data_IF_857737897790
#
_entry.id   IF_857737897790
#
_cell.length_a   1.000
_cell.length_b   1.000
_cell.length_c   1.000
_cell.angle_alpha   90.00
_cell.angle_beta   90.00
_cell.angle_gamma   90.00
#
_symmetry.space_group_name_H-M   'P 1'
#
loop_
_entity.id
_entity.type
_entity.pdbx_description
1 polymer ?
#
# COMPACT_ATOMS: atom_id res chain seq x y z
N UNK A 1 20.96 12.56 5.46
CA UNK A 1 20.15 13.52 6.60
C UNK A 1 20.10 12.69 7.47
N UNK A 2 19.53 13.25 9.12
CA UNK A 2 18.82 12.58 10.42
C UNK A 2 17.44 12.27 10.05
N UNK A 3 17.37 10.76 10.92
CA UNK A 3 15.79 10.72 10.48
C UNK A 3 15.55 11.46 11.69
N UNK A 4 14.09 11.40 11.73
CA UNK A 4 13.05 12.31 12.30
C UNK A 4 12.01 11.62 13.42
N UNK A 5 12.15 11.26 14.44
CA UNK A 5 10.26 10.75 15.25
C UNK A 5 9.59 11.50 14.46
N UNK A 6 8.16 11.17 14.05
CA UNK A 6 7.19 11.28 13.58
C UNK A 6 6.44 12.37 15.02
N UNK A 7 5.54 13.23 14.80
CA UNK A 7 4.99 13.77 15.74
C UNK A 7 3.46 14.22 15.20
N UNK A 8 2.55 14.42 16.01
CA UNK A 8 1.33 14.61 16.11
C UNK A 8 1.27 15.85 15.30
N UNK A 9 0.17 14.98 14.09
CA UNK A 9 0.11 16.43 13.19
C UNK A 9 0.79 16.20 11.91
N UNK A 10 1.42 15.36 11.72
CA UNK A 10 1.68 15.16 10.57
C UNK A 10 0.95 14.13 9.55
N UNK A 11 1.17 14.72 8.35
CA UNK A 11 0.38 13.58 7.71
C UNK A 11 1.55 12.85 6.35
N UNK A 12 1.26 11.68 6.03
CA UNK A 12 2.23 10.84 5.00
C UNK A 12 1.71 10.04 4.68
N UNK A 13 2.00 9.48 3.50
CA UNK A 13 1.74 8.03 2.71
C UNK A 13 2.35 7.12 3.52
N UNK A 14 1.72 5.84 3.72
CA UNK A 14 2.37 4.75 3.70
C UNK A 14 1.71 3.73 2.28
N UNK A 15 2.97 3.53 1.69
CA UNK A 15 3.29 3.40 -0.08
C UNK A 15 3.82 1.71 -0.55
N UNK A 16 3.80 0.56 0.58
CA UNK A 16 4.62 -0.45 -0.07
C UNK A 16 4.27 -1.05 -1.10
N UNK A 17 5.34 -1.44 -2.17
CA UNK A 17 5.24 -1.53 -3.09
C UNK A 17 6.06 -3.06 -3.38
N UNK A 18 5.48 -3.93 -4.39
CA UNK A 18 6.67 -5.19 -4.89
C UNK A 18 6.69 -5.35 -6.71
N UNK A 19 7.81 -5.25 -7.01
CA UNK A 19 7.92 -5.09 -8.43
C UNK A 19 8.37 -6.18 -8.91
N UNK A 20 8.33 -6.61 -9.67
CA UNK A 20 9.04 -8.22 -10.30
C UNK A 20 9.25 -7.88 -12.10
N UNK A 21 10.70 -7.73 -12.43
CA UNK A 21 10.66 -7.21 -13.73
C UNK A 21 10.35 -8.55 -14.77
N UNK A 22 9.38 -8.56 -15.91
CA UNK A 22 9.43 -9.52 -16.66
C UNK A 22 10.71 -10.61 -17.13
N UNK A 23 12.32 -9.90 -17.23
CA UNK A 23 13.15 -10.02 -17.20
C UNK A 23 14.26 -10.78 -16.01
N UNK A 24 13.30 -11.10 -15.03
CA UNK A 24 14.03 -11.31 -13.59
C UNK A 24 14.01 -13.29 -13.64
N UNK A 25 15.04 -13.55 -13.94
CA UNK A 25 15.03 -15.12 -14.19
C UNK A 25 15.27 -15.97 -12.91
N UNK A 26 15.28 -15.30 -12.09
CA UNK A 26 15.84 -15.93 -10.48
C UNK A 26 14.10 -15.94 -9.71
N UNK A 27 12.75 -15.49 -10.54
CA UNK A 27 12.24 -15.53 -9.92
C UNK A 27 11.05 -16.56 -10.94
N UNK A 28 9.88 -17.35 -9.91
CA UNK A 28 9.41 -18.57 -11.51
C UNK A 28 8.50 -17.45 -12.04
N UNK A 29 8.35 -18.02 -12.99
CA UNK A 29 6.79 -17.37 -14.37
C UNK A 29 6.21 -16.48 -13.88
N UNK A 30 5.39 -17.08 -13.30
CA UNK A 30 3.97 -16.30 -12.69
C UNK A 30 3.85 -14.83 -12.32
N UNK A 31 5.24 -15.54 -11.71
CA UNK A 31 5.17 -13.90 -10.81
C UNK A 31 5.92 -12.58 -11.73
N UNK A 32 6.29 -13.06 -12.84
CA UNK A 32 7.20 -12.11 -13.85
C UNK A 32 6.05 -10.94 -13.82
N UNK A 33 6.45 -9.58 -14.56
CA UNK A 33 5.92 -9.00 -14.38
C UNK A 33 4.91 -8.17 -13.99
N UNK A 34 4.65 -8.76 -12.58
CA UNK A 34 3.86 -8.22 -11.39
C UNK A 34 4.16 -7.11 -11.09
N UNK A 35 3.38 -5.70 -10.87
CA UNK A 35 4.00 -4.31 -9.93
C UNK A 35 2.57 -4.48 -9.39
N UNK A 36 2.73 -4.36 -7.67
CA UNK A 36 1.77 -4.19 -7.04
C UNK A 36 1.96 -2.59 -6.14
N UNK A 37 1.44 -1.77 -5.70
CA UNK A 37 1.55 -0.71 -4.55
C UNK A 37 0.10 -0.99 -3.96
N UNK A 38 0.03 -0.85 -2.61
CA UNK A 38 -0.91 -0.25 -1.92
C UNK A 38 -0.42 0.62 -1.11
N UNK A 39 -1.51 1.72 -0.98
CA UNK A 39 -0.82 3.19 -0.41
C UNK A 39 -2.18 3.66 0.21
N UNK A 40 -2.19 4.52 1.27
CA UNK A 40 -2.93 5.13 2.27
C UNK A 40 -2.21 6.50 2.83
N UNK A 41 -3.26 7.24 3.22
CA UNK A 41 -2.56 8.89 3.69
C UNK A 41 -3.19 8.56 5.07
N UNK A 42 -2.19 8.44 5.79
CA UNK A 42 -2.28 8.68 7.48
C UNK A 42 -1.99 9.98 7.90
N UNK A 43 -2.85 10.07 9.02
CA UNK A 43 -2.48 11.15 9.80
C UNK A 43 -1.40 10.63 11.59
N UNK A 44 -0.25 11.14 11.61
CA UNK A 44 0.06 10.97 12.73
C UNK A 44 -0.94 11.77 14.42
N UNK A 45 -1.49 10.60 15.34
CA UNK A 45 -1.62 11.42 16.05
C UNK A 45 -1.27 10.78 17.66
N UNK A 46 -1.53 11.31 18.51
CA UNK A 46 -1.20 11.27 19.77
C UNK A 46 -0.98 9.81 20.55
N UNK A 47 -1.76 8.81 20.11
CA UNK A 47 -1.91 7.34 20.54
C UNK A 47 -1.31 6.54 19.26
N UNK A 48 -1.28 7.12 18.26
CA UNK A 48 -1.16 6.15 17.02
C UNK A 48 -1.22 6.99 15.62
N UNK A 49 -2.00 6.07 14.44
CA UNK A 49 -2.07 7.07 13.48
C UNK A 49 -3.88 6.74 13.52
N UNK A 50 -4.18 7.50 12.08
CA UNK A 50 -5.45 7.69 11.53
C UNK A 50 -5.28 7.30 10.13
N UNK A 51 -6.11 6.24 9.43
CA UNK A 51 -5.77 6.38 8.21
C UNK A 51 -7.20 6.69 7.50
N UNK A 52 -6.07 8.14 6.70
CA UNK A 52 -7.84 9.09 5.90
C UNK A 52 -8.27 8.07 4.71
N UNK A 53 -7.59 7.77 4.08
CA UNK A 53 -8.04 7.16 2.72
C UNK A 53 -8.38 5.77 3.11
N UNK A 54 -9.09 5.15 4.29
CA UNK A 54 -9.15 3.87 4.79
C UNK A 54 -10.57 3.56 3.84
N UNK A 55 -11.16 3.97 3.58
CA UNK A 55 -12.64 4.01 2.97
C UNK A 55 -12.71 3.06 1.87
N UNK A 56 -11.47 3.43 0.80
CA UNK A 56 -11.23 2.55 -0.51
C UNK A 56 -11.03 1.16 0.02
N UNK A 57 -11.58 0.30 -0.69
CA UNK A 57 -11.70 -1.30 -0.71
C UNK A 57 -10.05 -1.49 -1.31
N UNK A 58 -9.37 -2.30 -0.40
CA UNK A 58 -8.26 -2.53 -0.33
C UNK A 58 -7.81 -4.71 -0.31
N UNK A 59 -8.76 -5.05 0.35
CA UNK A 59 -8.55 -6.53 1.07
C UNK A 59 -9.36 -6.80 -0.46
N UNK A 60 -8.53 -8.39 -0.42
CA UNK A 60 -8.57 -8.81 -1.54
C UNK A 60 -10.08 -9.28 -1.80
N UNK A 61 -11.04 -9.90 -1.28
CA UNK A 61 -12.49 -10.21 -0.74
C UNK A 61 -13.54 -8.91 -1.71
N UNK A 62 -12.81 -8.10 -1.12
CA UNK A 62 -13.22 -6.38 -0.86
C UNK A 62 -13.65 -5.90 -2.71
N UNK A 63 -12.14 -6.16 -2.75
CA UNK A 63 -11.99 -5.81 -4.36
C UNK A 63 -12.67 -6.85 -5.22
N UNK A 64 -12.80 -8.07 -5.22
CA UNK A 64 -13.00 -8.50 -6.05
C UNK A 64 -14.94 -8.89 -5.99
N UNK A 65 -15.45 -8.78 -4.97
CA UNK A 65 -16.89 -8.63 -4.42
C UNK A 65 -16.91 -7.22 -5.42
N UNK A 66 -16.23 -6.66 -5.37
CA UNK A 66 -16.84 -4.91 -5.82
C UNK A 66 -17.04 -4.88 -7.25
N UNK A 67 -16.04 -5.82 -8.07
CA UNK A 67 -15.53 -5.92 -9.32
C UNK A 67 -16.26 -7.02 -10.18
N UNK A 68 -17.22 -7.75 -9.46
CA UNK A 68 -18.21 -8.85 -9.60
C UNK A 68 -19.52 -8.01 -9.69
N UNK A 69 -19.76 -6.86 -9.24
CA UNK A 69 -20.82 -6.41 -9.03
C UNK A 69 -21.25 -5.52 -10.42
N UNK A 70 -20.98 -5.62 -11.51
CA UNK A 70 -20.48 -5.20 -12.42
C UNK A 70 -21.20 -6.11 -13.84
#
# INVERSE_FOLDING_TARGET
GKAKKFVPGMVLTIEPGIYISRKNNKVQKPWRGIGVRIEDNVLVTKKGCEVLTGKLSKEINEIETRMSLN
#
